data_IF_992783241229
#
_entry.id   IF_992783241229
#
_cell.length_a   1.000
_cell.length_b   1.000
_cell.length_c   1.000
_cell.angle_alpha   90.00
_cell.angle_beta   90.00
_cell.angle_gamma   90.00
#
_symmetry.space_group_name_H-M   'P 1'
#
loop_
_entity.id
_entity.type
_entity.pdbx_description
1 polymer ?
#
# COMPACT_ATOMS: atom_id res chain seq x y z
N UNK A 1 -0.81 -10.15 -26.17
CA UNK A 1 -1.68 -10.70 -24.85
C UNK A 1 -2.14 -8.84 -23.78
N UNK A 2 -3.18 -8.45 -23.47
CA UNK A 2 -2.82 -6.97 -22.81
C UNK A 2 -2.89 -7.61 -21.18
N UNK A 3 -1.86 -7.14 -21.06
CA UNK A 3 -1.31 -7.19 -19.67
C UNK A 3 -2.19 -6.83 -18.54
N UNK A 4 -2.65 -7.60 -17.60
CA UNK A 4 -3.75 -7.02 -16.06
C UNK A 4 -3.28 -5.38 -15.87
N UNK A 5 -4.18 -4.79 -15.10
CA UNK A 5 -3.88 -3.23 -14.72
C UNK A 5 -3.82 -3.72 -12.98
N UNK A 6 -2.93 -3.15 -12.38
CA UNK A 6 -3.25 -3.44 -10.61
C UNK A 6 -3.43 -2.08 -10.09
N UNK A 7 -4.00 -2.23 -8.87
CA UNK A 7 -3.87 -1.53 -7.86
C UNK A 7 -2.46 -1.47 -6.75
N UNK A 8 -1.35 -1.20 -6.69
CA UNK A 8 -0.67 -1.47 -5.51
C UNK A 8 -1.28 -0.25 -4.10
N UNK A 9 -1.24 -1.08 -3.62
CA UNK A 9 -1.57 -0.49 -1.46
C UNK A 9 -0.81 -1.00 -0.96
N UNK A 10 -0.60 0.10 0.04
CA UNK A 10 -0.04 0.07 1.31
C UNK A 10 -0.87 -0.21 1.93
N UNK A 11 -0.15 -1.14 3.01
CA UNK A 11 -1.27 -1.59 4.40
C UNK A 11 -1.85 -1.00 5.55
N UNK A 12 -0.32 -0.53 5.90
CA UNK A 12 -1.41 0.18 7.09
C UNK A 12 -1.14 1.54 6.88
N UNK A 13 -2.72 1.92 7.33
CA UNK A 13 -2.91 3.03 6.90
C UNK A 13 -4.49 2.89 5.93
N UNK A 14 -3.71 1.60 4.92
CA UNK A 14 -5.02 1.57 3.86
C UNK A 14 -5.84 0.65 3.80
N UNK A 15 -5.02 -0.56 4.06
CA UNK A 15 -5.61 -2.05 3.89
C UNK A 15 -6.40 -2.11 5.66
N UNK A 16 -4.96 -1.52 6.74
CA UNK A 16 -5.34 -1.70 7.97
C UNK A 16 -5.41 -0.41 8.84
N UNK A 17 -6.21 -0.10 10.14
CA UNK A 17 -5.89 0.93 10.59
C UNK A 17 -4.33 1.32 11.02
N UNK A 18 -3.70 2.14 10.95
CA UNK A 18 -2.15 2.54 11.31
C UNK A 18 -2.80 3.28 12.89
N UNK A 19 -1.73 2.96 13.71
CA UNK A 19 -1.70 2.92 15.11
C UNK A 19 -1.16 4.41 15.21
N UNK A 20 -1.25 5.35 15.63
CA UNK A 20 -1.08 7.12 15.45
C UNK A 20 -0.50 7.23 17.12
N UNK A 21 0.92 7.57 17.09
CA UNK A 21 0.78 8.05 17.92
C UNK A 21 1.95 9.61 18.31
N UNK A 22 1.90 10.33 18.23
CA UNK A 22 2.20 12.07 18.27
C UNK A 22 2.25 12.61 16.87
N UNK A 23 0.60 11.75 16.53
CA UNK A 23 0.70 12.57 14.98
C UNK A 23 1.29 11.85 13.63
N UNK A 24 1.94 10.96 13.84
CA UNK A 24 2.88 10.06 13.67
C UNK A 24 2.05 8.22 13.52
N UNK A 25 1.97 7.75 12.40
CA UNK A 25 1.74 6.42 12.33
C UNK A 25 2.46 5.37 12.34
N UNK A 26 2.07 4.21 12.90
CA UNK A 26 3.34 3.10 12.70
C UNK A 26 2.23 1.71 12.83
N UNK A 27 2.68 0.80 12.77
CA UNK A 27 2.34 -0.75 12.09
C UNK A 27 1.71 -1.20 13.50
N UNK A 28 0.21 -1.69 13.67
CA UNK A 28 -0.01 -2.54 14.91
C UNK A 28 1.14 -3.82 15.06
N UNK A 29 1.48 -3.87 16.63
CA UNK A 29 2.12 -4.64 17.14
C UNK A 29 1.66 -5.78 17.18
N UNK A 30 0.60 -6.24 17.51
CA UNK A 30 -0.10 -7.48 18.36
C UNK A 30 -1.26 -7.14 17.15
N UNK A 31 -1.83 -9.10 17.35
CA UNK A 31 -3.35 -9.30 16.48
C UNK A 31 -4.05 -8.52 17.09
N UNK A 32 -4.40 -8.14 18.29
CA UNK A 32 -5.72 -7.57 18.97
C UNK A 32 -5.68 -5.79 18.64
N UNK A 33 -4.15 -5.28 18.16
CA UNK A 33 -4.70 -3.93 18.05
C UNK A 33 -4.67 -3.97 16.43
N UNK A 34 -4.95 -4.79 15.51
CA UNK A 34 -5.11 -5.14 14.04
C UNK A 34 -6.37 -5.18 13.68
N UNK A 35 -6.84 -4.07 12.97
CA UNK A 35 -8.29 -3.47 12.11
C UNK A 35 -8.27 -3.16 11.12
N UNK A 36 -9.12 -4.23 10.42
CA UNK A 36 -9.36 -3.87 8.96
C UNK A 36 -10.26 -2.61 8.69
N UNK A 37 -9.82 -1.48 7.54
CA UNK A 37 -10.62 -0.74 7.32
C UNK A 37 -11.71 -1.03 6.93
N UNK A 38 -12.98 -0.55 7.36
CA UNK A 38 -14.27 -0.77 6.47
C UNK A 38 -13.72 0.01 5.40
N UNK A 39 -13.75 1.24 4.99
CA UNK A 39 -13.69 1.69 3.67
C UNK A 39 -12.81 0.96 2.32
N UNK A 40 -11.59 0.32 3.35
CA UNK A 40 -11.03 -0.42 2.35
C UNK A 40 -11.60 -1.49 1.90
N UNK A 41 -12.16 -2.34 2.80
CA UNK A 41 -13.07 -3.66 2.38
C UNK A 41 -14.05 -3.38 1.13
N UNK A 42 -14.81 -2.22 1.55
CA UNK A 42 -15.68 -1.64 0.21
C UNK A 42 -15.04 -1.28 -1.14
N UNK A 43 -14.02 -0.82 -0.91
CA UNK A 43 -13.13 -0.30 -2.07
C UNK A 43 -12.38 -1.44 -2.91
N UNK A 44 -11.58 -1.88 -2.03
CA UNK A 44 -10.98 -3.13 -2.68
C UNK A 44 -12.12 -4.33 -3.44
N UNK A 45 -12.88 -4.58 -2.83
CA UNK A 45 -13.83 -5.68 -3.31
C UNK A 45 -14.93 -4.43 -4.37
N UNK A 46 -14.54 -3.43 -4.56
CA UNK A 46 -15.07 -3.11 -6.19
C UNK A 46 -14.46 -3.20 -7.26
N UNK A 47 -12.71 -2.97 -6.98
CA UNK A 47 -11.72 -2.38 -7.37
C UNK A 47 -11.42 -4.21 -8.27
N UNK A 48 -11.41 -5.18 -7.23
CA UNK A 48 -11.62 -6.46 -8.04
C UNK A 48 -12.57 -7.13 -8.93
N UNK A 49 -13.81 -6.93 -8.61
CA UNK A 49 -14.80 -7.20 -9.27
C UNK A 49 -14.49 -6.59 -10.54
N UNK A 50 -14.15 -5.12 -10.78
CA UNK A 50 -14.32 -4.45 -11.98
C UNK A 50 -12.84 -5.45 -12.86
N UNK A 51 -11.61 -5.87 -12.21
CA UNK A 51 -11.01 -6.57 -12.84
C UNK A 51 -9.37 -6.04 -12.42
N UNK A 52 -9.09 -5.06 -11.61
CA UNK A 52 -8.04 -5.20 -10.76
C UNK A 52 -7.04 -5.91 -10.41
N UNK A 53 -5.73 -6.39 -10.55
CA UNK A 53 -5.31 -7.19 -9.42
C UNK A 53 -4.44 -6.40 -8.52
N UNK A 54 -5.00 -6.54 -7.19
CA UNK A 54 -4.76 -5.95 -5.79
C UNK A 54 -3.82 -6.54 -5.12
N UNK A 55 -2.74 -5.45 -5.12
CA UNK A 55 -1.28 -6.25 -4.64
C UNK A 55 -1.09 -5.10 -3.25
N UNK A 56 -0.68 -5.65 -2.18
CA UNK A 56 0.24 -5.38 -0.99
C UNK A 56 1.44 -4.93 -0.89
N UNK A 57 1.98 -3.11 -0.81
CA UNK A 57 3.66 -2.88 -0.68
C UNK A 57 3.71 -2.25 0.79
N UNK A 58 4.05 -3.04 1.70
CA UNK A 58 4.34 -2.58 2.92
C UNK A 58 6.10 -2.74 3.41
N UNK A 59 6.48 -1.45 4.03
CA UNK A 59 7.92 -1.65 4.51
C UNK A 59 7.39 -1.76 6.37
N UNK A 60 8.30 -2.85 6.44
CA UNK A 60 8.27 -3.28 7.80
C UNK A 60 9.73 -3.08 8.95
N UNK A 61 10.29 -2.06 8.76
CA UNK A 61 11.33 -1.60 9.33
C UNK A 61 11.93 -2.46 10.97
N UNK A 62 10.35 -2.18 11.47
CA UNK A 62 10.57 -2.61 12.86
C UNK A 62 11.20 -4.19 13.31
N UNK A 63 11.02 -5.07 12.28
CA UNK A 63 11.77 -6.41 12.04
C UNK A 63 13.29 -6.53 12.21
N UNK A 64 13.51 -5.26 10.97
CA UNK A 64 15.35 -5.18 11.49
C UNK A 64 15.77 -4.84 12.64
N UNK A 65 14.85 -3.31 13.60
CA UNK A 65 14.86 -3.58 14.82
C UNK A 65 15.21 -4.00 15.84
N UNK A 66 14.71 -5.44 15.07
CA UNK A 66 14.02 -6.26 16.85
C UNK A 66 12.62 -5.67 17.42
N UNK A 67 12.06 -4.67 17.30
CA UNK A 67 10.78 -4.53 18.00
C UNK A 67 9.12 -5.12 17.26
N UNK A 68 9.57 -5.69 16.45
CA UNK A 68 8.70 -6.88 15.21
C UNK A 68 9.04 -7.96 15.06
N UNK A 69 8.00 -8.90 15.24
CA UNK A 69 8.34 -10.67 14.90
C UNK A 69 8.49 -10.59 13.78
N UNK A 70 9.01 -11.25 12.44
CA UNK A 70 8.50 -11.41 10.85
C UNK A 70 7.15 -12.11 11.27
N UNK A 71 7.22 -13.64 11.77
CA UNK A 71 5.90 -14.16 11.85
C UNK A 71 4.30 -13.29 12.54
N UNK A 72 4.86 -11.94 13.36
CA UNK A 72 3.21 -11.29 13.59
C UNK A 72 2.79 -10.75 12.47
N UNK A 73 3.93 -10.39 11.61
CA UNK A 73 4.19 -9.39 10.31
C UNK A 73 3.14 -9.88 9.26
N UNK A 74 3.60 -11.62 9.00
CA UNK A 74 3.17 -12.71 8.29
C UNK A 74 1.73 -13.14 8.43
N UNK A 75 1.75 -13.14 9.67
CA UNK A 75 -0.20 -13.65 10.22
C UNK A 75 -1.10 -12.39 9.93
N UNK A 76 -0.79 -10.70 9.98
CA UNK A 76 -1.51 -10.06 9.73
C UNK A 76 -1.73 -9.82 8.05
N UNK A 77 -0.83 -10.23 7.10
CA UNK A 77 -0.90 -10.23 5.85
C UNK A 77 -1.63 -11.69 5.35
N UNK A 78 -1.52 -13.10 5.84
CA UNK A 78 -2.68 -13.59 5.83
C UNK A 78 -3.93 -13.50 6.40
N UNK A 79 -4.11 -13.03 7.25
CA UNK A 79 -5.39 -12.45 7.71
C UNK A 79 -6.12 -11.66 6.43
N UNK A 80 -5.28 -10.39 6.08
CA UNK A 80 -5.64 -9.32 4.85
C UNK A 80 -6.16 -10.34 3.83
N UNK A 81 -5.08 -11.43 3.86
CA UNK A 81 -5.84 -12.27 2.38
C UNK A 81 -6.58 -13.20 2.58
N UNK A 82 -6.75 -13.92 3.52
CA UNK A 82 -8.24 -14.65 4.03
C UNK A 82 -9.50 -13.54 3.96
N UNK A 83 -9.28 -12.34 3.86
CA UNK A 83 -10.32 -11.47 4.40
C UNK A 83 -10.67 -10.97 2.99
N UNK A 84 -9.52 -10.17 2.54
CA UNK A 84 -9.69 -9.05 1.03
C UNK A 84 -8.97 -9.84 -0.08
N UNK A 85 -9.44 -9.48 -1.59
CA UNK A 85 -8.88 -9.80 -2.65
C UNK A 85 -7.72 -9.23 -2.64
N UNK A 86 -7.03 -9.70 -2.28
CA UNK A 86 -5.48 -9.18 -2.05
C UNK A 86 -4.77 -10.59 -2.72
N UNK A 87 -4.35 -10.11 -3.42
CA UNK A 87 -3.25 -11.37 -4.76
C UNK A 87 -2.39 -11.93 -3.65
N UNK A 88 -1.35 -10.73 -3.10
CA UNK A 88 -0.22 -11.11 -2.67
C UNK A 88 0.31 -9.64 -1.36
N UNK A 89 0.80 -10.10 -0.91
CA UNK A 89 1.36 -8.48 -0.16
C UNK A 89 3.10 -9.10 -0.29
N UNK A 90 3.89 -7.77 -0.95
CA UNK A 90 5.18 -7.47 -0.63
C UNK A 90 6.00 -6.61 0.19
N UNK A 91 6.52 -7.28 1.02
CA UNK A 91 7.32 -7.06 2.27
C UNK A 91 8.74 -6.17 2.38
N UNK A 92 8.95 -5.06 2.60
CA UNK A 92 10.15 -5.08 2.83
C UNK A 92 10.70 -4.98 4.40
N UNK A 93 11.34 -5.93 5.13
CA UNK A 93 11.86 -5.60 6.23
C UNK A 93 13.14 -4.94 6.17
N UNK A 94 14.01 -4.60 5.37
CA UNK A 94 15.33 -3.91 6.07
C UNK A 94 14.98 -2.50 6.07
N UNK A 95 15.69 -2.16 7.45
CA UNK A 95 15.03 -0.62 7.90
C UNK A 95 16.14 0.35 7.04
N UNK A 96 16.69 1.82 7.13
CA UNK A 96 17.31 2.63 6.51
C UNK A 96 18.49 2.21 6.03
N UNK A 97 19.22 1.96 6.96
CA UNK A 97 20.83 1.73 6.87
C UNK A 97 20.95 0.76 5.90
N UNK A 98 20.21 -0.24 5.38
CA UNK A 98 20.20 -1.49 4.45
C UNK A 98 20.75 -0.92 3.31
N UNK A 99 20.71 0.36 2.97
CA UNK A 99 19.86 1.03 1.54
C UNK A 99 19.58 0.32 0.71
N UNK A 100 18.33 -0.98 0.79
CA UNK A 100 17.94 -1.88 0.05
C UNK A 100 17.23 -1.25 -1.02
N UNK A 101 16.72 -1.95 -2.41
CA UNK A 101 16.00 -1.59 -3.61
C UNK A 101 14.61 -1.52 -3.09
N UNK A 102 14.46 -2.64 -2.52
CA UNK A 102 12.80 -2.60 -2.18
C UNK A 102 12.10 -1.78 -1.19
N UNK A 103 12.71 -0.77 0.03
CA UNK A 103 11.94 -0.30 0.44
C UNK A 103 11.67 1.21 -0.11
N UNK A 104 10.55 1.26 -0.04
CA UNK A 104 9.49 2.75 -0.30
C UNK A 104 10.60 3.76 0.23
N UNK A 105 10.56 5.02 -0.56
CA UNK A 105 9.96 5.29 -1.55
C UNK A 105 10.80 5.05 -2.58
N UNK A 106 11.82 3.65 -2.61
CA UNK A 106 12.38 3.12 -3.93
C UNK A 106 11.00 2.38 -4.43
N UNK A 107 10.64 1.92 -5.54
CA UNK A 107 9.82 1.55 -6.49
C UNK A 107 10.27 -0.11 -6.55
N UNK A 108 11.29 -0.50 -5.93
CA UNK A 108 11.64 -2.38 -6.00
C UNK A 108 11.03 -3.51 -5.74
N UNK A 109 10.00 -3.45 -4.95
CA UNK A 109 8.57 -3.98 -4.52
C UNK A 109 7.67 -4.07 -5.73
N UNK A 110 7.09 -2.87 -6.14
CA UNK A 110 6.10 -2.36 -6.71
C UNK A 110 7.08 -3.10 -8.36
N UNK A 111 8.35 -2.95 -8.78
CA UNK A 111 8.68 -3.69 -10.11
C UNK A 111 8.62 -5.24 -9.97
N UNK A 112 9.21 -5.98 -9.01
CA UNK A 112 9.26 -7.27 -8.65
C UNK A 112 7.64 -7.87 -8.38
N UNK A 113 6.72 -6.84 -8.05
CA UNK A 113 5.13 -7.40 -8.09
C UNK A 113 4.66 -7.54 -9.84
N UNK A 114 5.22 -6.32 -10.59
CA UNK A 114 4.95 -5.91 -12.02
C UNK A 114 5.79 -7.32 -12.68
N UNK A 115 6.62 -7.79 -12.42
CA UNK A 115 7.57 -8.77 -13.50
C UNK A 115 6.81 -10.15 -13.14
N UNK A 116 6.45 -10.59 -11.53
CA UNK A 116 5.97 -11.71 -10.86
C UNK A 116 4.70 -12.03 -12.20
N UNK A 117 3.84 -10.86 -12.22
CA UNK A 117 2.23 -11.12 -11.84
C UNK A 117 2.05 -10.61 -13.85
N UNK A 118 3.16 -10.14 -14.69
CA UNK A 118 3.56 -9.39 -15.57
C UNK A 118 2.25 -8.23 -15.81
N UNK A 119 2.06 -6.84 -14.68
CA UNK A 119 1.00 -5.95 -14.96
C UNK A 119 1.68 -4.52 -15.60
N UNK A 120 0.67 -4.44 -16.31
CA UNK A 120 0.76 -3.12 -16.86
C UNK A 120 0.87 -1.61 -15.75
N UNK A 121 2.04 -1.37 -16.07
CA UNK A 121 2.47 -0.46 -14.99
C UNK A 121 1.41 1.02 -15.18
N UNK A 122 1.81 0.74 -16.92
CA UNK A 122 1.14 2.49 -16.98
C UNK A 122 -0.18 2.71 -16.92
N UNK A 123 -1.12 1.55 -17.01
CA UNK A 123 -2.90 1.71 -16.66
C UNK A 123 -2.86 1.29 -15.10
N UNK A 124 -1.50 1.32 -13.93
CA UNK A 124 -2.11 0.82 -12.70
C UNK A 124 -2.25 2.26 -11.47
N UNK A 125 -2.71 1.75 -10.72
CA UNK A 125 -2.36 3.21 -9.37
C UNK A 125 -1.66 2.21 -8.18
N UNK A 126 -0.98 3.19 -7.36
CA UNK A 126 -0.05 3.31 -5.73
C UNK A 126 -1.42 4.12 -5.10
N UNK A 127 -1.87 3.26 -4.16
CA UNK A 127 -2.48 4.19 -2.92
C UNK A 127 -1.71 4.17 -1.50
N UNK A 128 -1.37 4.83 -1.30
CA UNK A 128 -1.08 5.43 0.28
C UNK A 128 -1.28 6.27 0.69
N UNK A 129 -0.76 6.21 2.30
CA UNK A 129 -1.13 7.79 3.54
C UNK A 129 0.37 8.11 4.08
N UNK A 130 1.67 7.63 2.92
CA UNK A 130 2.74 8.98 3.12
C UNK A 130 3.47 8.83 2.19
N UNK A 131 4.32 10.04 1.70
CA UNK A 131 4.56 10.85 0.98
C UNK A 131 5.90 9.77 0.01
N UNK A 132 6.41 8.85 0.69
CA UNK A 132 6.85 7.34 0.17
C UNK A 132 6.32 6.91 -0.46
N UNK A 133 5.26 6.34 0.02
CA UNK A 133 4.24 5.78 -0.84
C UNK A 133 3.73 6.35 -2.49
N UNK A 134 3.57 7.31 -2.78
CA UNK A 134 3.26 8.49 -4.03
C UNK A 134 4.37 8.27 -4.59
N UNK A 135 5.71 8.75 -3.57
CA UNK A 135 7.40 8.70 -4.44
C UNK A 135 7.38 7.41 -5.05
N UNK A 136 7.13 6.23 -4.69
CA UNK A 136 7.47 4.73 -4.89
C UNK A 136 6.51 4.10 -6.11
N UNK A 137 5.25 4.83 -6.19
CA UNK A 137 4.74 5.06 -6.84
C UNK A 137 5.28 5.89 -8.50
N UNK A 138 5.24 7.03 -8.11
CA UNK A 138 5.88 7.45 -9.13
C UNK A 138 7.08 7.76 -10.45
N UNK A 139 8.09 6.79 -9.33
CA UNK A 139 9.10 6.50 -9.56
C UNK A 139 9.06 4.82 -10.36
N UNK A 140 7.61 3.95 -10.23
CA UNK A 140 7.59 3.08 -10.48
C UNK A 140 6.72 3.34 -12.49
N UNK A 141 6.52 4.84 -12.45
CA UNK A 141 5.47 5.48 -13.30
C UNK A 141 3.67 5.14 -13.52
N UNK A 142 3.65 5.02 -12.15
CA UNK A 142 1.98 4.64 -11.93
C UNK A 142 1.40 5.92 -11.60
N UNK A 143 0.08 6.01 -11.79
CA UNK A 143 -0.65 6.87 -11.17
C UNK A 143 -0.93 6.99 -9.94
N UNK A 144 -1.26 7.73 -9.22
CA UNK A 144 -1.03 7.84 -7.14
C UNK A 144 -2.18 8.62 -6.59
N UNK A 145 -2.59 7.78 -5.57
CA UNK A 145 -4.01 8.48 -4.75
C UNK A 145 -2.94 8.35 -3.00
N UNK A 146 -2.69 9.31 -2.95
CA UNK A 146 -2.81 9.81 -1.41
C UNK A 146 -3.56 10.20 -0.18
N UNK A 147 -4.09 9.37 0.47
CA UNK A 147 -5.05 9.63 1.34
C UNK A 147 -4.58 9.73 2.76
N UNK A 148 -4.96 11.31 3.13
CA UNK A 148 -4.54 12.35 3.90
C UNK A 148 -4.70 12.26 5.04
N UNK A 149 -4.98 11.38 5.79
CA UNK A 149 -5.08 11.70 7.32
C UNK A 149 -4.56 12.85 7.95
N UNK A 150 -3.53 13.73 7.82
CA UNK A 150 -3.20 14.69 8.13
C UNK A 150 -2.04 15.00 9.21
N UNK A 151 -1.20 13.37 8.83
CA UNK A 151 -0.36 13.32 10.37
C UNK A 151 0.79 14.49 10.12
N UNK A 152 1.54 14.51 11.15
CA UNK A 152 2.33 15.55 11.58
C UNK A 152 3.76 14.69 10.43
N UNK A 153 3.78 14.63 9.89
CA UNK A 153 5.09 14.45 8.50
C UNK A 153 4.81 15.45 7.39
N UNK A 154 5.84 15.60 7.23
CA UNK A 154 6.12 16.81 6.17
C UNK A 154 6.20 15.67 4.96
N UNK A 155 5.42 16.10 4.11
CA UNK A 155 5.17 15.41 2.67
C UNK A 155 6.54 15.99 1.67
N UNK A 156 6.84 15.23 1.24
CA UNK A 156 8.16 15.09 0.32
C UNK A 156 8.13 14.76 -0.83
N UNK A 157 8.90 15.56 -2.20
CA UNK A 157 8.27 15.13 -3.48
C UNK A 157 7.25 16.04 -4.43
N UNK A 158 6.75 15.13 -5.34
CA UNK A 158 6.24 15.84 -6.43
C UNK A 158 4.72 15.54 -5.71
N UNK A 159 3.13 16.28 -5.94
CA UNK A 159 2.03 15.63 -5.23
C UNK A 159 1.57 14.62 -6.00
N UNK A 160 0.43 13.81 -5.32
CA UNK A 160 0.05 12.92 -5.64
C UNK A 160 -1.29 13.12 -7.15
N UNK A 161 -1.44 12.36 -7.70
CA UNK A 161 -2.45 12.05 -8.90
C UNK A 161 -3.59 12.90 -8.14
N UNK A 162 -3.94 12.24 -7.34
CA UNK A 162 -5.43 12.92 -6.54
C UNK A 162 -5.28 12.46 -5.03
N UNK A 163 -5.44 13.39 -4.33
CA UNK A 163 -5.62 13.42 -2.76
C UNK A 163 -7.23 13.09 -2.50
N UNK A 164 -7.53 12.54 -1.44
CA UNK A 164 -8.55 11.90 -0.09
C UNK A 164 -8.48 11.85 0.81
N UNK A 165 -9.25 11.90 1.49
CA UNK A 165 -9.08 11.89 3.25
C UNK A 165 -9.83 10.55 3.81
N UNK A 166 -9.84 9.42 2.84
CA UNK A 166 -11.18 8.16 3.55
C UNK A 166 -10.66 7.21 2.04
N UNK A 167 -10.33 6.46 2.78
CA UNK A 167 -10.45 4.97 1.37
C UNK A 167 -10.94 4.29 0.95
N UNK A 168 -12.55 4.44 1.37
CA UNK A 168 -13.66 4.78 0.38
C UNK A 168 -14.18 5.48 -0.87
N UNK A 169 -12.95 6.71 -0.93
CA UNK A 169 -13.05 7.28 -1.95
C UNK A 169 -12.11 6.45 -3.05
N UNK A 170 -10.96 5.83 -2.73
CA UNK A 170 -9.95 5.40 -3.68
C UNK A 170 -10.95 4.71 -5.07
N UNK A 171 -11.96 3.85 -4.80
CA UNK A 171 -12.62 3.04 -5.93
C UNK A 171 -13.24 4.32 -7.23
N UNK A 172 -14.28 4.96 -6.46
CA UNK A 172 -14.99 5.87 -7.10
C UNK A 172 -14.16 6.34 -8.67
N UNK A 173 -12.87 7.04 -7.96
CA UNK A 173 -11.79 7.71 -8.56
C UNK A 173 -10.71 6.98 -9.64
N UNK A 174 -10.89 5.66 -8.94
CA UNK A 174 -9.72 4.46 -10.09
C UNK A 174 -10.75 4.05 -11.79
N UNK A 175 -12.04 4.31 -10.97
CA UNK A 175 -13.16 3.77 -11.87
C UNK A 175 -13.49 4.25 -12.89
N UNK A 176 -13.53 5.78 -12.61
CA UNK A 176 -13.52 7.06 -13.20
C UNK A 176 -12.72 7.32 -14.25
N UNK A 177 -11.47 7.16 -13.77
CA UNK A 177 -9.92 7.03 -15.01
C UNK A 177 -9.68 5.63 -15.31
N UNK A 178 -10.46 4.80 -15.30
CA UNK A 178 -10.58 3.23 -16.47
C UNK A 178 -11.14 3.44 -17.69
N UNK A 179 -11.87 4.69 -18.03
CA UNK A 179 -12.89 4.65 -19.03
C UNK A 179 -12.47 5.02 -20.28
#
# INVERSE_FOLDING_TARGET
MNRASAVFLDRDGIINRAIVRDGKPYPPVRMQDFEILPGSVTALSQLADFGYTLIGITNQPDVARGTQSREMVESFNALIQSKLPVREIFVCYHDNADDCNCRKPRPGLILQAAQKYQLDLSNSWMVGDRWKDIAAGQAAGLKTIFVDYHYSETYQGSPATYIVEETFSIAPIILKGSK
#
